data_IF_711643147062
#
_entry.id   IF_711643147062
#
_cell.length_a   1.000
_cell.length_b   1.000
_cell.length_c   1.000
_cell.angle_alpha   90.00
_cell.angle_beta   90.00
_cell.angle_gamma   90.00
#
_symmetry.space_group_name_H-M   'P 1'
#
loop_
_entity.id
_entity.type
_entity.pdbx_description
1 polymer ?
#
# COMPACT_ATOMS: atom_id res chain seq x y z
N UNK A 1 4.46 -3.73 14.98
CA UNK A 1 2.80 -4.38 14.67
C UNK A 1 2.01 -3.55 14.66
N UNK A 2 1.80 -2.97 15.72
CA UNK A 2 0.56 -2.43 16.12
C UNK A 2 0.69 -1.11 15.33
N UNK A 3 1.45 -0.40 15.23
CA UNK A 3 1.73 1.00 14.72
C UNK A 3 1.58 0.35 12.72
N UNK A 4 2.20 -0.75 12.38
CA UNK A 4 2.23 -0.64 11.38
C UNK A 4 0.89 -1.34 10.77
N UNK A 5 -0.11 -2.00 11.32
CA UNK A 5 -1.26 -2.12 11.37
C UNK A 5 -2.16 -0.71 11.29
N UNK A 6 -2.40 0.03 12.03
CA UNK A 6 -2.78 1.32 11.82
C UNK A 6 -2.43 1.91 11.03
N UNK A 7 -0.94 1.90 10.37
CA UNK A 7 -0.60 2.82 8.97
C UNK A 7 -1.39 2.30 7.66
N UNK A 8 -1.30 1.25 7.71
CA UNK A 8 -1.93 0.53 6.74
C UNK A 8 -2.93 0.45 6.40
N UNK A 9 -3.71 0.23 7.72
CA UNK A 9 -4.76 0.70 7.72
C UNK A 9 -5.87 2.53 7.24
N UNK A 10 -4.79 3.24 7.87
CA UNK A 10 -5.12 4.77 6.96
C UNK A 10 -4.84 4.96 5.91
N UNK A 11 -4.18 4.02 4.96
CA UNK A 11 -3.70 3.69 3.40
C UNK A 11 -4.48 3.69 2.61
N UNK A 12 -4.24 3.43 1.35
CA UNK A 12 -4.81 2.87 0.35
C UNK A 12 -4.45 1.33 0.04
N UNK A 13 -3.77 0.78 1.14
CA UNK A 13 -2.85 -0.92 1.51
C UNK A 13 -4.06 -1.42 2.23
N UNK A 14 -5.03 -2.43 2.16
CA UNK A 14 -5.41 -3.09 2.44
C UNK A 14 -4.69 -4.50 2.81
N UNK A 15 -4.49 -5.24 3.91
CA UNK A 15 -4.08 -6.32 4.65
C UNK A 15 -4.26 -7.63 4.09
N UNK A 16 -4.16 -7.96 3.25
CA UNK A 16 -4.37 -9.17 2.71
C UNK A 16 -3.60 -10.58 3.83
N UNK A 17 -2.95 -11.02 4.61
CA UNK A 17 -2.13 -11.60 5.06
C UNK A 17 -1.30 -11.23 5.91
N UNK A 18 -1.25 -11.58 7.65
CA UNK A 18 -0.60 -10.78 8.34
C UNK A 18 0.18 -11.68 9.36
N UNK A 19 1.62 -12.30 8.88
CA UNK A 19 1.79 -13.65 9.87
C UNK A 19 3.09 -13.00 10.62
N UNK A 20 2.72 -12.97 11.58
CA UNK A 20 3.54 -12.62 13.10
C UNK A 20 5.16 -13.35 13.16
N UNK A 21 4.96 -14.28 13.39
CA UNK A 21 6.05 -15.50 13.33
C UNK A 21 6.82 -15.09 12.54
N UNK A 22 6.76 -14.36 11.07
CA UNK A 22 8.09 -14.51 10.04
C UNK A 22 7.92 -12.94 10.13
N UNK A 23 7.30 -12.21 10.62
CA UNK A 23 7.48 -10.61 10.48
C UNK A 23 6.77 -9.89 9.17
N UNK A 24 5.93 -10.52 8.65
CA UNK A 24 4.99 -10.15 7.30
C UNK A 24 4.19 -9.72 7.44
N UNK A 25 3.33 -8.63 6.33
CA UNK A 25 2.80 -9.01 6.32
C UNK A 25 2.83 -8.48 4.36
N UNK A 26 1.40 -9.03 4.34
CA UNK A 26 1.19 -8.99 2.42
C UNK A 26 -0.23 -7.94 2.30
N UNK A 27 0.52 -7.32 1.36
CA UNK A 27 -0.51 -5.70 1.50
C UNK A 27 -1.02 -5.72 -0.11
N UNK A 28 -2.35 -5.50 -0.16
CA UNK A 28 -3.05 -4.91 -1.96
C UNK A 28 -3.43 -3.27 -2.14
N UNK A 29 -2.72 -3.09 -3.35
CA UNK A 29 -3.06 -1.69 -3.43
C UNK A 29 -4.78 -1.45 -3.94
N UNK A 30 -5.41 -0.52 -3.05
CA UNK A 30 -6.74 -0.55 -3.41
C UNK A 30 -7.03 0.88 -3.87
N UNK A 31 -8.14 0.92 -5.33
CA UNK A 31 -8.05 2.60 -5.92
C UNK A 31 -9.45 2.69 -5.10
N UNK A 32 -9.51 3.36 -3.95
CA UNK A 32 -10.72 4.29 -3.51
C UNK A 32 -11.73 5.05 -4.38
N UNK A 33 -11.02 5.45 -5.85
CA UNK A 33 -12.18 6.25 -6.41
C UNK A 33 -12.78 4.82 -7.69
N UNK A 34 -12.13 4.24 -7.52
CA UNK A 34 -12.98 1.97 -8.35
C UNK A 34 -13.90 2.18 -7.03
N UNK A 35 -13.66 1.66 -5.96
CA UNK A 35 -14.52 1.40 -4.65
C UNK A 35 -15.68 1.91 -4.47
N UNK A 36 -15.31 3.23 -4.62
CA UNK A 36 -16.55 4.39 -4.58
C UNK A 36 -17.23 4.55 -5.86
N UNK A 37 -17.12 4.01 -6.76
CA UNK A 37 -17.85 3.93 -8.03
C UNK A 37 -19.18 3.21 -8.10
N UNK A 38 -20.36 3.62 -7.77
CA UNK A 38 -21.72 3.18 -8.31
C UNK A 38 -21.79 3.04 -9.77
N UNK A 39 -22.19 2.05 -9.86
CA UNK A 39 -22.80 1.32 -11.32
C UNK A 39 -23.73 2.68 -12.22
N UNK A 40 -23.37 3.41 -13.11
CA UNK A 40 -24.02 3.91 -13.61
C UNK A 40 -23.08 6.12 -14.15
N UNK A 41 -21.93 5.88 -12.90
CA UNK A 41 -21.21 7.37 -13.18
C UNK A 41 -20.46 7.24 -14.06
N UNK A 42 -20.19 6.48 -14.53
CA UNK A 42 -18.92 6.45 -15.63
C UNK A 42 -18.92 7.84 -16.92
N UNK A 43 -20.20 7.47 -17.41
CA UNK A 43 -20.17 8.31 -18.70
C UNK A 43 -19.77 10.00 -18.75
N UNK A 44 -20.01 10.67 -17.50
CA UNK A 44 -20.02 12.57 -18.04
C UNK A 44 -18.83 12.77 -17.31
N UNK A 45 -18.26 12.00 -15.91
CA UNK A 45 -17.07 12.99 -15.05
C UNK A 45 -15.09 12.55 -15.89
N UNK A 46 -15.47 11.47 -16.41
CA UNK A 46 -14.42 10.56 -17.56
C UNK A 46 -13.64 12.28 -18.58
N UNK A 47 -14.23 13.04 -18.98
CA UNK A 47 -13.96 13.99 -19.59
C UNK A 47 -12.96 14.89 -18.73
N UNK A 48 -13.33 14.86 -17.40
CA UNK A 48 -12.72 15.95 -16.77
C UNK A 48 -11.54 15.60 -16.19
N UNK A 49 -11.37 14.33 -16.39
CA UNK A 49 -9.59 13.90 -15.31
C UNK A 49 -8.49 13.94 -15.88
N UNK A 50 -8.69 15.39 -16.13
CA UNK A 50 -6.79 16.14 -16.99
C UNK A 50 -6.13 16.30 -15.90
N UNK A 51 -6.40 16.59 -14.33
CA UNK A 51 -5.57 16.37 -13.08
C UNK A 51 -4.95 14.90 -12.55
N UNK A 52 -4.88 14.10 -13.49
CA UNK A 52 -4.51 12.34 -13.23
C UNK A 52 -3.21 12.18 -13.25
N UNK A 53 -2.51 13.73 -13.55
CA UNK A 53 -0.96 13.51 -13.43
C UNK A 53 -0.45 13.77 -11.93
N UNK A 54 -1.12 12.65 -11.14
CA UNK A 54 -0.28 12.46 -10.16
C UNK A 54 0.54 10.93 -10.09
N UNK A 55 1.97 10.95 -9.06
CA UNK A 55 2.60 9.96 -9.98
C UNK A 55 1.67 8.45 -9.80
N UNK A 56 1.93 7.98 -11.29
CA UNK A 56 0.52 6.62 -11.43
C UNK A 56 0.38 5.52 -10.28
N UNK A 57 -0.45 5.86 -9.98
CA UNK A 57 -0.73 4.92 -8.77
C UNK A 57 -0.90 3.68 -9.57
N UNK A 58 0.05 1.98 -8.16
CA UNK A 58 -0.54 1.05 -8.88
C UNK A 58 -1.57 0.49 -9.23
N UNK A 59 -1.53 -0.22 -10.46
CA UNK A 59 -2.55 -1.29 -10.81
C UNK A 59 -3.47 -1.80 -9.26
N UNK A 60 -5.06 -1.88 -9.73
CA UNK A 60 -5.51 -2.54 -8.47
C UNK A 60 -5.36 -3.81 -8.21
N UNK A 61 -5.05 -4.33 -7.28
CA UNK A 61 -4.83 -5.71 -7.18
C UNK A 61 -3.41 -6.23 -7.08
N UNK A 62 -2.25 -4.83 -7.17
CA UNK A 62 -0.59 -5.09 -6.90
C UNK A 62 -0.75 -4.72 -5.70
N UNK A 63 0.02 -6.21 -5.15
CA UNK A 63 0.56 -7.01 -3.81
C UNK A 63 1.65 -6.51 -3.74
N UNK A 64 1.99 -6.22 -2.18
CA UNK A 64 3.48 -5.86 -1.57
C UNK A 64 3.93 -6.78 -0.47
N UNK A 65 4.96 -6.94 -0.33
CA UNK A 65 5.16 -8.02 1.27
C UNK A 65 5.88 -6.55 1.76
N UNK A 66 5.44 -6.82 3.43
CA UNK A 66 6.21 -5.57 4.04
C UNK A 66 6.79 -6.45 4.95
N UNK A 67 8.24 -6.74 5.55
CA UNK A 67 8.91 -7.47 6.41
C UNK A 67 9.16 -6.64 7.30
N UNK A 68 9.13 -7.28 8.65
CA UNK A 68 9.89 -6.85 9.86
C UNK A 68 10.70 -7.05 10.55
N UNK A 69 11.92 -6.73 10.62
CA UNK A 69 13.05 -7.21 11.45
C UNK A 69 13.18 -6.70 12.68
N UNK A 70 13.35 -7.24 13.90
CA UNK A 70 13.70 -6.76 14.88
C UNK A 70 15.38 -7.11 15.05
N UNK A 71 15.92 -5.33 15.02
CA UNK A 71 17.40 -5.15 15.85
C UNK A 71 17.64 -4.34 16.96
N UNK A 72 17.86 -5.16 17.93
CA UNK A 72 17.89 -4.31 19.32
C UNK A 72 16.30 -3.80 19.68
N UNK A 73 16.78 -2.20 19.89
CA UNK A 73 15.73 -1.58 20.06
C UNK A 73 14.87 -0.65 18.87
N UNK A 74 15.31 -1.46 17.40
CA UNK A 74 15.08 -0.88 16.14
C UNK A 74 14.16 -1.77 15.66
N UNK A 75 13.34 -1.71 14.40
CA UNK A 75 12.45 -2.18 13.63
C UNK A 75 13.03 -1.61 12.28
N UNK A 76 13.67 -2.57 11.74
CA UNK A 76 13.53 -2.41 9.69
C UNK A 76 12.45 -2.97 9.71
N UNK A 77 11.89 -2.28 8.52
CA UNK A 77 10.74 -2.26 7.67
C UNK A 77 11.63 -2.24 6.20
N UNK A 78 11.05 -3.36 5.53
CA UNK A 78 11.49 -3.38 4.07
C UNK A 78 10.32 -3.61 3.00
N UNK A 79 9.94 -3.21 2.50
CA UNK A 79 8.83 -3.43 1.29
C UNK A 79 9.61 -3.97 -0.09
N UNK A 80 8.91 -5.29 -0.60
CA UNK A 80 9.24 -5.82 -1.55
C UNK A 80 7.80 -6.22 -2.47
N UNK A 81 7.88 -6.41 -3.84
CA UNK A 81 7.53 -7.24 -4.43
C UNK A 81 6.54 -8.41 -4.42
N UNK A 82 5.43 -8.84 -4.99
CA UNK A 82 4.63 -10.01 -4.30
C UNK A 82 5.18 -11.25 -4.92
N UNK A 83 6.69 -11.47 -5.28
CA UNK A 83 7.86 -12.04 -5.24
C UNK A 83 8.86 -12.29 -4.71
N UNK A 84 8.82 -11.30 -3.29
CA UNK A 84 9.78 -11.14 -2.33
C UNK A 84 10.77 -10.72 -3.18
N UNK A 85 11.08 -10.26 -4.18
CA UNK A 85 12.39 -9.65 -4.44
C UNK A 85 12.15 -8.33 -4.35
N UNK A 86 13.47 -7.30 -4.12
CA UNK A 86 13.29 -5.57 -3.96
C UNK A 86 12.53 -5.30 -5.04
N UNK A 87 12.02 -4.20 -4.33
CA UNK A 87 10.98 -3.12 -5.54
C UNK A 87 10.93 -1.74 -5.20
N UNK A 88 11.22 -0.74 -6.20
CA UNK A 88 11.72 0.54 -6.37
C UNK A 88 10.51 1.19 -7.20
N UNK A 89 9.48 0.16 -7.55
CA UNK A 89 7.72 1.09 -7.67
C UNK A 89 7.59 2.49 -7.34
N UNK A 90 6.77 3.16 -7.14
CA UNK A 90 5.87 3.96 -6.87
C UNK A 90 5.35 3.53 -5.93
N UNK A 91 4.72 2.25 -5.55
CA UNK A 91 3.80 2.00 -5.07
C UNK A 91 4.83 1.35 -3.98
N UNK A 92 5.14 1.08 -3.99
CA UNK A 92 6.26 0.22 -3.17
C UNK A 92 7.29 1.31 -2.03
N UNK A 93 7.04 2.44 -2.80
CA UNK A 93 7.52 3.91 -2.03
C UNK A 93 6.17 4.61 -0.98
N UNK A 94 5.25 4.16 -1.78
CA UNK A 94 3.93 4.97 -1.45
C UNK A 94 3.29 3.89 0.09
N UNK A 95 3.86 2.80 0.04
CA UNK A 95 3.86 2.03 1.13
C UNK A 95 4.58 2.38 2.37
N UNK A 96 5.79 2.48 2.04
CA UNK A 96 6.69 3.38 2.93
C UNK A 96 6.17 4.33 3.67
N UNK A 97 6.12 5.19 3.14
CA UNK A 97 5.69 6.68 3.02
C UNK A 97 4.21 6.53 4.35
N UNK A 98 3.22 5.80 3.98
CA UNK A 98 2.36 5.37 4.85
C UNK A 98 2.61 4.88 6.45
N UNK A 99 3.65 3.83 6.29
CA UNK A 99 4.57 3.86 7.36
C UNK A 99 5.37 4.59 8.15
N UNK A 100 6.02 5.22 7.35
CA UNK A 100 6.42 6.53 7.83
C UNK A 100 5.67 7.89 8.72
N UNK A 101 4.26 7.64 8.07
CA UNK A 101 3.50 8.92 8.82
C UNK A 101 3.13 8.15 10.33
N UNK A 102 2.66 7.37 10.29
CA UNK A 102 2.60 6.67 11.60
C UNK A 102 3.74 6.58 12.63
N UNK A 103 4.83 5.58 11.81
CA UNK A 103 6.51 5.50 12.77
C UNK A 103 7.23 6.61 13.02
N UNK A 104 7.27 7.14 13.51
CA UNK A 104 8.31 8.17 13.77
C UNK A 104 9.66 7.87 14.68
#
# INVERSE_FOLDING_TARGET
WRLVGLALDSSNYAVEEQNRGQGLYVVEYRDPEKENQKPGDEGWLSKLAFWRSKPEAPPVGTRYRVRLSGQGQQTIVVVRDASDQPDSSAGARQVLEALQKVIK
#
